data_IF_493985604777
#
_entry.id   IF_493985604777
#
_cell.length_a   1.000
_cell.length_b   1.000
_cell.length_c   1.000
_cell.angle_alpha   90.00
_cell.angle_beta   90.00
_cell.angle_gamma   90.00
#
_symmetry.space_group_name_H-M   'P 1'
#
loop_
_entity.id
_entity.type
_entity.pdbx_description
1 polymer ?
#
# COMPACT_ATOMS: atom_id res chain seq x y z
N UNK A 1 -11.81 0.46 -4.70
CA UNK A 1 -10.85 -0.48 -4.79
C UNK A 1 -10.27 -0.38 -3.42
N UNK A 2 -10.45 -1.60 -2.64
CA UNK A 2 -9.69 -1.91 -1.27
C UNK A 2 -8.04 -1.59 -1.17
N UNK A 3 -7.17 -0.82 -0.51
CA UNK A 3 -5.86 -1.14 0.18
C UNK A 3 -5.74 -1.22 1.23
N UNK A 4 -5.22 -2.17 2.11
CA UNK A 4 -4.99 -2.76 2.85
C UNK A 4 -3.49 -3.03 2.87
N UNK A 5 -2.64 -2.07 4.21
CA UNK A 5 -1.22 -2.13 4.80
C UNK A 5 -1.27 -2.87 6.29
N UNK A 6 -0.40 -3.68 5.67
CA UNK A 6 0.11 -4.84 7.04
C UNK A 6 1.53 -4.24 7.48
N UNK A 7 1.72 -4.53 8.72
CA UNK A 7 3.62 -4.03 9.17
C UNK A 7 3.72 -5.72 9.08
N UNK A 8 4.82 -6.06 8.42
CA UNK A 8 5.50 -7.34 8.23
C UNK A 8 5.94 -7.88 9.49
N UNK A 9 6.44 -7.39 10.47
CA UNK A 9 6.86 -8.03 11.81
C UNK A 9 5.90 -7.95 12.39
N UNK A 10 4.51 -7.65 12.65
CA UNK A 10 3.43 -7.69 13.77
C UNK A 10 2.18 -8.51 13.31
N UNK A 11 1.95 -8.71 11.76
CA UNK A 11 0.86 -9.09 11.03
C UNK A 11 -0.01 -7.99 10.92
N UNK A 12 -0.10 -6.79 12.26
CA UNK A 12 -0.88 -6.05 12.25
C UNK A 12 -1.47 -5.23 11.31
N UNK A 13 -2.94 -5.02 10.55
CA UNK A 13 -3.44 -3.85 10.05
C UNK A 13 -2.73 -2.56 10.59
N UNK A 14 -1.96 -1.59 9.70
CA UNK A 14 -1.73 -0.68 9.78
C UNK A 14 -2.74 0.58 9.56
N UNK A 15 -3.27 0.09 7.96
CA UNK A 15 -3.92 0.78 7.35
C UNK A 15 -4.85 0.79 6.04
N UNK A 16 -6.08 0.98 5.88
CA UNK A 16 -7.20 0.41 4.98
C UNK A 16 -7.83 1.80 4.32
N UNK A 17 -8.04 2.06 3.16
CA UNK A 17 -8.90 2.83 2.03
C UNK A 17 -9.34 2.43 1.10
N UNK A 18 -9.77 3.29 0.67
CA UNK A 18 -10.51 2.90 -0.77
C UNK A 18 -9.88 3.97 -1.94
N UNK A 19 -9.44 3.51 -2.77
CA UNK A 19 -9.37 3.73 -4.32
C UNK A 19 -9.82 4.20 -5.46
N UNK A 20 -10.11 5.33 -6.18
CA UNK A 20 -11.14 4.88 -7.82
C UNK A 20 -10.60 4.17 -8.61
N UNK A 21 -10.81 3.67 -9.35
CA UNK A 21 -9.77 2.87 -10.57
C UNK A 21 -9.08 3.36 -11.07
N UNK A 22 -9.35 4.48 -11.27
CA UNK A 22 -7.83 6.05 -12.56
C UNK A 22 -7.12 6.18 -11.23
N UNK A 23 -7.38 6.39 -10.09
CA UNK A 23 -6.01 5.99 -8.74
C UNK A 23 -5.27 4.79 -8.62
N UNK A 24 -6.05 3.86 -8.97
CA UNK A 24 -5.26 2.43 -8.81
C UNK A 24 -3.75 2.68 -10.09
N UNK A 25 -4.09 2.72 -10.86
CA UNK A 25 -3.28 3.06 -12.00
C UNK A 25 -2.18 3.41 -11.69
N UNK A 26 -2.20 4.90 -10.88
CA UNK A 26 -1.58 5.66 -10.78
C UNK A 26 -0.55 5.18 -9.42
N UNK A 27 -1.76 4.53 -8.38
CA UNK A 27 -0.71 3.87 -7.13
C UNK A 27 -0.11 2.95 -7.32
N UNK A 28 -0.22 1.65 -8.71
CA UNK A 28 0.53 0.62 -9.08
C UNK A 28 1.61 1.17 -9.66
N UNK A 29 1.47 2.26 -10.41
CA UNK A 29 3.28 2.77 -11.31
C UNK A 29 3.85 3.45 -10.03
N UNK A 30 3.29 3.55 -9.15
CA UNK A 30 4.42 4.40 -8.02
C UNK A 30 4.77 3.23 -7.35
N UNK A 31 4.28 2.22 -6.57
CA UNK A 31 4.48 1.19 -6.32
C UNK A 31 5.45 0.48 -7.05
N UNK A 32 5.80 0.55 -8.66
CA UNK A 32 6.64 -0.29 -8.98
C UNK A 32 8.55 0.31 -8.47
N UNK A 33 8.34 1.16 -7.78
CA UNK A 33 10.03 1.69 -7.13
C UNK A 33 10.35 0.77 -5.70
N UNK A 34 11.32 0.15 -5.84
CA UNK A 34 12.28 -0.42 -4.96
C UNK A 34 11.66 -1.68 -4.24
N UNK A 35 12.22 -2.90 -5.22
CA UNK A 35 11.68 -4.78 -4.47
C UNK A 35 12.93 -4.72 -3.61
N UNK A 36 13.45 -3.66 -2.37
CA UNK A 36 14.37 -4.35 -1.57
C UNK A 36 13.56 -4.41 -0.39
N UNK A 37 13.30 -5.54 0.55
CA UNK A 37 13.10 -5.58 1.95
C UNK A 37 13.87 -6.78 2.25
N UNK A 38 14.88 -6.18 2.65
CA UNK A 38 16.17 -6.67 2.82
C UNK A 38 16.02 -6.74 4.43
N UNK A 39 16.00 -6.05 5.05
CA UNK A 39 15.72 -5.98 6.21
C UNK A 39 14.47 -5.31 7.08
N UNK A 40 14.03 -6.27 7.69
CA UNK A 40 12.39 -5.96 8.10
C UNK A 40 11.92 -5.09 9.14
N UNK A 41 12.57 -4.49 9.88
CA UNK A 41 12.76 -3.66 10.93
C UNK A 41 11.14 -2.33 10.22
N UNK A 42 11.41 -1.90 8.84
CA UNK A 42 9.96 -1.42 8.42
C UNK A 42 9.37 -1.79 7.23
N UNK A 43 9.11 -3.37 7.27
CA UNK A 43 8.71 -3.87 6.29
C UNK A 43 7.19 -3.52 6.56
N UNK A 44 6.30 -3.31 5.22
CA UNK A 44 5.09 -3.29 5.61
C UNK A 44 4.47 -3.98 3.94
N UNK A 45 3.42 -5.47 4.20
CA UNK A 45 2.76 -5.99 3.16
C UNK A 45 1.78 -4.87 2.53
N UNK A 46 1.58 -4.57 1.23
CA UNK A 46 0.44 -3.64 1.01
C UNK A 46 -0.18 -4.45 0.20
N UNK A 47 -1.40 -4.80 0.51
CA UNK A 47 -2.56 -5.90 -0.47
C UNK A 47 -3.73 -4.77 -1.03
N UNK A 48 -4.53 -5.47 -2.37
CA UNK A 48 -5.05 -4.42 -2.78
C UNK A 48 -6.03 -5.20 -3.28
N UNK A 49 -7.56 -4.87 -3.24
CA UNK A 49 -8.08 -5.82 -3.28
C UNK A 49 -9.53 -5.03 -4.07
N UNK A 50 -9.79 -5.55 -5.44
CA UNK A 50 -11.09 -5.50 -6.88
C UNK A 50 -12.09 -6.29 -6.48
N UNK A 51 -13.47 -5.51 -5.70
CA UNK A 51 -14.59 -6.64 -5.59
C UNK A 51 -14.36 -7.78 -4.48
N UNK A 52 -13.01 -7.33 -3.38
CA UNK A 52 -13.31 -8.48 -2.50
C UNK A 52 -12.38 -9.55 -2.77
N UNK A 53 -11.96 -9.78 -3.63
CA UNK A 53 -10.60 -10.60 -4.49
C UNK A 53 -9.13 -9.60 -4.38
N UNK A 54 -8.47 -10.23 -3.70
CA UNK A 54 -7.13 -10.00 -3.93
C UNK A 54 -6.63 -10.39 -4.88
N UNK A 55 -6.38 -8.75 -5.73
CA UNK A 55 -5.54 -8.46 -7.40
C UNK A 55 -3.64 -8.46 -7.11
N UNK A 56 -3.38 -7.82 -6.00
CA UNK A 56 -1.56 -7.64 -5.96
C UNK A 56 -1.83 -7.66 -4.34
N UNK A 57 -0.74 -8.32 -4.01
CA UNK A 57 0.17 -8.23 -2.56
C UNK A 57 2.10 -7.52 -2.85
N UNK A 58 1.79 -6.88 -2.06
CA UNK A 58 3.60 -6.10 -2.84
C UNK A 58 4.30 -6.07 -1.28
N UNK A 59 5.19 -6.74 -0.64
CA UNK A 59 5.81 -6.49 0.40
C UNK A 59 7.02 -4.81 -0.16
N UNK A 60 6.97 -4.18 0.96
CA UNK A 60 8.09 -3.15 0.65
C UNK A 60 8.52 -2.26 1.80
N UNK A 61 9.42 -1.41 2.19
CA UNK A 61 10.23 -0.59 2.91
C UNK A 61 8.45 0.38 3.00
N UNK A 62 8.64 0.56 4.52
CA UNK A 62 7.65 2.34 5.06
C UNK A 62 8.42 3.26 4.77
N UNK A 63 8.49 3.76 3.81
CA UNK A 63 9.28 4.90 3.67
C UNK A 63 8.33 6.25 3.87
N UNK A 64 9.10 7.22 4.19
CA UNK A 64 8.32 8.72 4.18
C UNK A 64 7.80 9.20 2.62
N UNK A 65 8.29 8.49 1.97
CA UNK A 65 7.70 9.05 0.45
C UNK A 65 6.53 8.08 0.22
N UNK A 66 6.68 6.47 0.41
CA UNK A 66 5.44 5.97 0.39
C UNK A 66 4.54 6.77 1.32
N UNK A 67 4.22 7.09 3.14
CA UNK A 67 3.46 7.30 3.84
C UNK A 67 2.80 8.86 2.58
N UNK A 68 3.76 9.82 2.74
CA UNK A 68 3.01 11.04 1.67
C UNK A 68 2.44 10.73 0.69
N UNK A 69 2.75 9.56 -0.22
CA UNK A 69 1.86 9.10 -1.09
C UNK A 69 0.52 8.31 -0.74
N UNK A 70 0.82 7.61 0.31
CA UNK A 70 -0.70 6.94 0.87
C UNK A 70 -1.55 8.29 1.65
N UNK A 71 -0.98 9.28 2.54
CA UNK A 71 -1.85 10.06 3.18
C UNK A 71 -2.21 11.08 1.38
N UNK A 72 -1.70 11.37 0.47
CA UNK A 72 -2.36 12.33 -0.59
C UNK A 72 -3.30 11.66 -1.38
N UNK A 73 -2.96 10.82 -1.08
CA UNK A 73 -4.44 9.10 -1.71
C UNK A 73 -5.68 9.61 -1.03
N UNK A 74 -5.07 9.47 0.40
CA UNK A 74 -6.03 9.14 1.30
C UNK A 74 -7.44 10.70 1.57
N UNK A 75 -6.62 11.66 1.73
CA UNK A 75 -7.04 13.25 2.04
C UNK A 75 -7.85 13.15 0.64
N UNK A 76 -7.69 12.72 -0.26
CA UNK A 76 -8.62 12.77 -1.96
C UNK A 76 -10.09 11.75 -1.99
N UNK A 77 -10.04 11.59 -0.55
CA UNK A 77 -11.35 10.51 -0.88
C UNK A 77 -12.25 10.74 1.60
N UNK A 78 -11.49 11.90 1.96
CA UNK A 78 -12.50 12.36 3.37
C UNK A 78 -13.25 13.35 2.47
#
# INVERSE_FOLDING_TARGET
MEVIIYNCNRGDEIDRFQLSPYKMEMFLEQMHCESQCDICDNGVLIELYYAGRLTVAKKTRFSDSLKRMLNANKEAFA
#
